data_IF_094574535302
#
_entry.id   IF_094574535302
#
_cell.length_a   1.000
_cell.length_b   1.000
_cell.length_c   1.000
_cell.angle_alpha   90.00
_cell.angle_beta   90.00
_cell.angle_gamma   90.00
#
_symmetry.space_group_name_H-M   'P 1'
#
loop_
_entity.id
_entity.type
_entity.pdbx_description
1 polymer ?
#
# COMPACT_ATOMS: atom_id res chain seq x y z
N UNK A 1 1.40 13.44 -6.28
CA UNK A 1 0.65 14.95 -5.49
C UNK A 1 0.90 14.26 -4.36
N UNK A 2 1.61 14.96 -3.52
CA UNK A 2 1.51 14.68 -2.05
C UNK A 2 1.79 15.97 -1.16
N UNK A 3 1.18 17.18 -2.25
CA UNK A 3 1.69 18.95 -1.48
C UNK A 3 0.53 19.42 -1.01
N UNK A 4 -0.85 18.90 -0.75
CA UNK A 4 -1.91 19.46 -0.23
C UNK A 4 -2.75 18.75 0.39
N UNK A 5 -2.67 17.94 1.24
CA UNK A 5 -3.75 17.52 2.31
C UNK A 5 -3.40 17.92 3.76
N UNK A 6 -3.90 18.78 4.26
CA UNK A 6 -4.66 18.92 6.02
C UNK A 6 -5.80 18.40 5.69
N UNK A 7 -5.75 16.99 6.28
CA UNK A 7 -6.42 15.71 6.17
C UNK A 7 -7.18 16.01 7.28
N UNK A 8 -8.64 16.75 7.77
CA UNK A 8 -9.13 16.81 8.95
C UNK A 8 -9.38 15.25 9.84
N UNK A 9 -9.35 14.92 11.01
CA UNK A 9 -9.78 13.95 11.44
C UNK A 9 -11.14 13.05 10.56
N UNK A 10 -12.29 13.49 10.84
CA UNK A 10 -12.96 13.03 9.65
C UNK A 10 -12.89 12.48 8.67
N UNK A 11 -11.60 13.00 7.88
CA UNK A 11 -11.34 12.60 6.48
C UNK A 11 -10.10 11.14 6.37
N UNK A 12 -9.48 11.42 7.34
CA UNK A 12 -8.72 10.28 8.19
C UNK A 12 -9.57 8.87 8.24
N UNK A 13 -10.55 9.48 9.03
CA UNK A 13 -11.51 8.20 9.24
C UNK A 13 -12.30 7.84 7.33
N UNK A 14 -12.64 8.70 6.84
CA UNK A 14 -13.18 8.31 5.60
C UNK A 14 -11.70 7.63 4.39
N UNK A 15 -10.61 8.30 4.52
CA UNK A 15 -9.58 7.25 4.08
C UNK A 15 -9.37 5.91 4.58
N UNK A 16 -9.20 5.74 6.02
CA UNK A 16 -9.60 4.31 6.51
C UNK A 16 -10.27 3.53 6.15
N UNK A 17 -11.92 4.22 5.59
CA UNK A 17 -12.83 3.50 5.22
C UNK A 17 -12.95 2.76 3.58
N UNK A 18 -11.85 4.38 3.03
CA UNK A 18 -11.98 3.76 1.43
C UNK A 18 -10.92 2.65 1.40
N UNK A 19 -9.57 3.00 2.40
CA UNK A 19 -8.51 1.47 2.19
C UNK A 19 -9.44 0.60 2.51
N UNK A 20 -10.06 0.29 3.93
CA UNK A 20 -10.85 -0.80 4.24
C UNK A 20 -11.36 -1.16 3.21
N UNK A 21 -12.58 -0.48 2.32
CA UNK A 21 -12.99 -0.64 1.16
C UNK A 21 -12.35 -1.16 -0.32
N UNK A 22 -11.34 -0.62 -0.32
CA UNK A 22 -10.36 -1.16 -1.13
C UNK A 22 -9.77 -2.17 -1.39
N UNK A 23 -9.49 -2.49 -0.02
CA UNK A 23 -8.77 -4.17 0.00
C UNK A 23 -9.90 -5.12 0.12
N UNK A 24 -11.00 -4.52 0.50
CA UNK A 24 -12.68 -5.54 0.82
C UNK A 24 -12.96 -5.79 -0.81
N UNK A 25 -12.57 -4.87 -1.96
CA UNK A 25 -13.15 -4.59 -3.58
C UNK A 25 -11.99 -5.20 -4.32
N UNK A 26 -10.61 -5.35 -3.59
CA UNK A 26 -9.72 -6.66 -4.00
C UNK A 26 -10.02 -8.24 -3.12
N UNK A 27 -10.97 -8.13 -2.75
CA UNK A 27 -11.60 -9.48 -2.07
C UNK A 27 -12.56 -10.05 -2.90
N UNK A 28 -13.28 -9.14 -3.73
CA UNK A 28 -14.00 -9.91 -4.70
C UNK A 28 -13.59 -10.32 -5.88
N UNK A 29 -12.44 -9.90 -6.31
CA UNK A 29 -11.83 -10.09 -7.69
C UNK A 29 -11.07 -11.20 -8.07
N UNK A 30 -11.08 -12.17 -6.37
CA UNK A 30 -10.10 -13.20 -6.02
C UNK A 30 -10.70 -14.49 -5.57
N UNK A 31 -12.30 -14.39 -5.85
CA UNK A 31 -13.07 -15.42 -5.69
C UNK A 31 -13.41 -16.16 -7.33
N UNK A 32 -13.13 -16.89 -7.82
CA UNK A 32 -13.56 -17.66 -8.41
C UNK A 32 -12.59 -19.02 -9.15
N UNK A 33 -12.09 -19.65 -9.10
CA UNK A 33 -11.37 -21.25 -9.47
C UNK A 33 -13.06 -21.92 -10.03
N UNK A 34 -13.73 -21.37 -11.28
CA UNK A 34 -14.37 -22.62 -12.07
C UNK A 34 -13.27 -24.04 -12.52
N UNK A 35 -13.46 -24.61 -11.99
CA UNK A 35 -13.37 -26.13 -11.90
C UNK A 35 -14.07 -26.71 -13.29
N UNK A 36 -13.77 -26.43 -14.85
CA UNK A 36 -14.44 -27.05 -15.75
C UNK A 36 -14.01 -28.41 -16.02
N UNK A 37 -14.19 -29.72 -15.42
CA UNK A 37 -13.95 -30.93 -15.79
C UNK A 37 -13.72 -30.75 -17.91
N UNK A 38 -12.95 -31.38 -18.36
CA UNK A 38 -12.56 -31.57 -19.26
C UNK A 38 -12.58 -32.72 -19.88
N UNK A 39 -13.76 -33.45 -20.49
CA UNK A 39 -13.75 -34.82 -21.15
C UNK A 39 -13.06 -34.33 -22.61
N UNK A 40 -12.30 -35.82 -22.70
CA UNK A 40 -11.34 -35.93 -24.28
C UNK A 40 -12.71 -36.11 -25.62
N UNK A 41 -12.54 -35.36 -26.28
CA UNK A 41 -13.26 -35.44 -27.69
C UNK A 41 -12.54 -35.71 -28.21
N UNK A 42 -12.62 -37.01 -29.40
CA UNK A 42 -11.41 -37.31 -30.17
C UNK A 42 -11.42 -36.91 -31.19
N UNK A 43 -9.58 -36.88 -32.21
CA UNK A 43 -9.36 -36.60 -32.84
C UNK A 43 -9.60 -36.71 -34.18
N UNK A 44 -10.16 -35.64 -35.17
CA UNK A 44 -9.77 -36.11 -36.62
C UNK A 44 -9.29 -35.19 -37.55
N UNK A 45 -8.42 -35.05 -38.60
CA UNK A 45 -7.46 -34.44 -38.92
C UNK A 45 -8.07 -33.35 -39.75
N UNK A 46 -7.23 -32.13 -40.58
CA UNK A 46 -6.70 -31.18 -41.30
C UNK A 46 -5.71 -30.49 -41.25
N UNK A 47 -5.02 -30.46 -42.15
CA UNK A 47 -3.36 -29.97 -42.70
C UNK A 47 -3.63 -28.35 -42.95
N UNK A 48 -2.54 -27.54 -42.71
CA UNK A 48 -2.67 -26.15 -43.43
C UNK A 48 -1.86 -26.21 -44.47
N UNK A 49 -2.65 -24.91 -45.56
CA UNK A 49 -1.87 -24.29 -46.52
C UNK A 49 -1.42 -22.94 -46.27
N UNK A 50 -0.66 -22.27 -46.93
CA UNK A 50 0.56 -21.49 -46.90
C UNK A 50 0.80 -20.30 -46.80
N UNK A 51 1.29 -19.20 -46.09
CA UNK A 51 1.73 -17.83 -46.10
C UNK A 51 2.25 -17.08 -47.38
N UNK A 52 2.39 -16.42 -48.09
CA UNK A 52 2.82 -15.44 -48.61
C UNK A 52 2.87 -13.71 -48.06
N UNK A 53 4.04 -13.48 -48.61
CA UNK A 53 4.01 -11.78 -48.30
C UNK A 53 4.47 -10.72 -49.57
N UNK A 54 4.04 -9.69 -49.43
CA UNK A 54 4.40 -8.88 -50.68
C UNK A 54 4.39 -7.77 -49.91
N UNK A 55 5.33 -6.29 -49.75
CA UNK A 55 5.90 -5.04 -50.05
C UNK A 55 5.05 -4.11 -50.79
N UNK A 56 4.51 -2.87 -50.74
CA UNK A 56 4.92 -1.61 -51.00
C UNK A 56 3.86 -0.47 -50.77
N UNK A 57 4.72 0.65 -50.20
CA UNK A 57 3.66 2.12 -50.01
C UNK A 57 3.57 3.10 -51.47
N UNK A 58 3.48 4.40 -51.10
CA UNK A 58 2.69 4.82 -51.37
C UNK A 58 1.85 6.09 -52.58
N UNK A 59 0.85 6.80 -52.77
CA UNK A 59 1.37 7.88 -53.27
C UNK A 59 -0.32 9.12 -53.53
N UNK A 60 -0.41 9.84 -52.95
CA UNK A 60 -0.98 10.98 -52.82
C UNK A 60 -2.39 11.42 -53.89
N UNK A 61 -3.17 12.31 -53.39
CA UNK A 61 -4.35 13.36 -53.29
C UNK A 61 -4.72 14.13 -54.89
N UNK A 62 -5.67 13.95 -55.63
CA UNK A 62 -6.45 15.63 -54.86
C UNK A 62 -7.87 15.41 -55.10
N UNK A 63 -8.94 15.66 -53.89
CA UNK A 63 -9.70 16.71 -54.34
C UNK A 63 -10.80 16.54 -55.32
N UNK A 64 -12.28 16.25 -55.40
CA UNK A 64 -13.39 17.24 -55.69
C UNK A 64 -14.92 16.99 -54.62
N UNK A 65 -15.30 17.79 -54.21
CA UNK A 65 -16.53 18.30 -53.74
C UNK A 65 -17.89 18.18 -54.55
N UNK A 66 -18.65 17.33 -54.02
CA UNK A 66 -19.97 17.50 -54.52
C UNK A 66 -20.91 17.17 -53.35
N UNK A 67 -21.90 18.21 -52.99
CA UNK A 67 -23.41 17.86 -52.24
C UNK A 67 -24.61 17.30 -52.52
N UNK A 68 -24.88 17.07 -51.61
CA UNK A 68 -26.64 16.42 -51.87
C UNK A 68 -27.20 15.46 -51.98
N UNK A 69 -27.97 14.43 -51.09
CA UNK A 69 -29.02 14.22 -51.42
C UNK A 69 -29.31 13.79 -49.73
N UNK A 70 -30.83 14.24 -49.98
CA UNK A 70 -31.80 14.27 -48.30
C UNK A 70 -32.97 13.33 -48.72
N UNK A 71 -33.75 12.55 -48.36
CA UNK A 71 -34.76 12.15 -48.18
C UNK A 71 -34.80 10.63 -46.94
N UNK A 72 -35.00 10.55 -45.94
CA UNK A 72 -36.81 10.57 -45.06
C UNK A 72 -36.83 8.87 -45.42
N UNK A 73 -36.70 8.32 -44.16
CA UNK A 73 -37.38 7.52 -43.86
C UNK A 73 -37.62 7.77 -42.32
N UNK A 74 -38.46 7.94 -41.87
CA UNK A 74 -39.36 8.36 -40.73
C UNK A 74 -39.91 6.53 -39.80
N UNK A 75 -39.32 7.12 -38.27
CA UNK A 75 -40.79 6.74 -37.66
C UNK A 75 -41.24 5.20 -37.58
N UNK A 76 -40.86 4.46 -36.56
CA UNK A 76 -41.59 3.55 -35.85
C UNK A 76 -40.29 3.09 -34.94
N UNK A 77 -40.50 2.80 -34.30
CA UNK A 77 -40.74 2.26 -32.42
C UNK A 77 -41.07 2.76 -31.49
N UNK A 78 -42.34 3.94 -30.79
CA UNK A 78 -41.77 3.89 -29.73
C UNK A 78 -43.89 3.79 -29.33
N UNK A 79 -44.08 2.59 -28.18
CA UNK A 79 -44.96 3.00 -27.14
C UNK A 79 -45.23 1.59 -26.81
N UNK A 80 -45.75 1.70 -25.18
CA UNK A 80 -45.69 0.50 -24.67
C UNK A 80 -44.50 0.30 -23.61
N UNK A 81 -44.48 0.46 -22.75
CA UNK A 81 -45.52 1.19 -21.44
C UNK A 81 -45.06 2.30 -20.69
N UNK A 82 -45.74 2.81 -20.20
CA UNK A 82 -46.17 4.18 -18.83
C UNK A 82 -47.80 3.73 -18.58
N UNK A 83 -47.19 3.26 -17.02
CA UNK A 83 -48.20 3.93 -15.95
C UNK A 83 -47.98 3.43 -15.11
N UNK A 84 -47.44 3.69 -13.29
CA UNK A 84 -48.53 4.03 -12.36
C UNK A 84 -47.36 4.73 -11.69
N UNK A 85 -47.20 5.91 -11.37
CA UNK A 85 -47.70 7.08 -10.72
C UNK A 85 -48.31 6.84 -9.08
N UNK A 86 -47.42 7.56 -8.52
CA UNK A 86 -48.00 8.45 -7.14
C UNK A 86 -47.43 9.41 -6.76
N UNK A 87 -47.91 10.62 -6.94
CA UNK A 87 -47.81 11.74 -5.90
C UNK A 87 -48.46 12.13 -4.68
N UNK A 88 -48.25 12.96 -3.77
CA UNK A 88 -49.00 14.36 -3.32
C UNK A 88 -47.62 15.18 -2.70
N UNK A 89 -48.40 16.27 -2.35
CA UNK A 89 -48.80 17.62 -3.21
C UNK A 89 -48.30 18.75 -1.83
N UNK A 90 -48.18 20.00 -3.07
CA UNK A 90 -47.98 20.80 -2.01
C UNK A 90 -49.02 21.50 -1.73
N UNK A 91 -49.56 22.17 -0.52
CA UNK A 91 -50.84 23.27 -0.89
C UNK A 91 -50.41 24.58 0.67
N UNK A 92 -50.94 25.52 0.38
CA UNK A 92 -50.37 26.98 0.84
C UNK A 92 -51.24 27.25 1.86
N UNK A 93 -50.78 28.36 2.95
CA UNK A 93 -51.14 29.85 3.89
C UNK A 93 -50.52 30.53 4.38
N UNK A 94 -50.55 31.78 3.54
CA UNK A 94 -50.68 33.22 3.79
C UNK A 94 -50.24 33.83 5.44
N UNK A 95 -49.46 35.10 4.84
CA UNK A 95 -50.32 36.13 5.27
C UNK A 95 -49.25 37.15 6.01
N UNK A 96 -48.52 38.49 5.44
CA UNK A 96 -48.07 39.61 6.06
C UNK A 96 -47.79 40.30 7.15
N UNK A 97 -47.11 40.88 7.50
CA UNK A 97 -47.00 42.26 7.38
C UNK A 97 -45.87 43.18 8.04
N UNK A 98 -45.43 44.05 6.73
CA UNK A 98 -44.52 45.59 7.08
C UNK A 98 -43.28 45.67 8.43
N UNK A 99 -42.29 46.08 8.53
CA UNK A 99 -42.14 47.09 8.11
C UNK A 99 -40.31 47.40 7.83
N UNK A 100 -40.00 48.53 7.42
CA UNK A 100 -38.48 48.80 7.81
C UNK A 100 -38.34 50.17 8.36
N UNK A 101 -37.73 50.81 8.64
CA UNK A 101 -36.16 50.94 7.72
C UNK A 101 -34.98 51.77 8.75
N UNK A 102 -33.80 51.83 7.94
CA UNK A 102 -32.72 52.78 8.15
C UNK A 102 -31.18 52.32 9.23
N UNK A 103 -30.31 52.41 8.54
CA UNK A 103 -29.37 52.66 7.68
C UNK A 103 -28.91 54.62 8.55
N UNK A 104 -27.35 54.28 8.34
CA UNK A 104 -26.29 55.46 8.74
C UNK A 104 -25.94 55.61 9.92
N UNK A 105 -24.50 55.44 10.50
CA UNK A 105 -23.67 56.60 10.01
C UNK A 105 -22.07 56.39 10.51
N UNK A 106 -21.70 56.56 9.37
CA UNK A 106 -19.87 56.89 9.80
C UNK A 106 -19.41 58.15 11.00
N UNK A 107 -18.37 57.81 11.80
CA UNK A 107 -17.64 58.47 11.54
C UNK A 107 -16.30 58.62 12.37
N UNK A 108 -15.03 58.80 11.84
CA UNK A 108 -13.55 59.34 11.68
C UNK A 108 -12.53 58.89 13.27
N UNK A 109 -11.26 58.29 13.12
CA UNK A 109 -9.66 58.84 13.65
C UNK A 109 -9.58 58.87 14.86
N UNK A 110 -9.19 58.50 15.16
CA UNK A 110 -7.58 59.38 16.05
C UNK A 110 -6.93 58.01 16.30
N UNK A 111 -5.70 57.74 16.02
CA UNK A 111 -4.15 58.46 16.52
C UNK A 111 -3.78 58.69 17.72
N UNK A 112 -2.44 58.20 17.64
CA UNK A 112 -1.28 57.86 18.65
C UNK A 112 -1.58 57.20 20.17
N UNK A 113 -0.79 56.47 20.78
CA UNK A 113 0.70 57.57 21.70
C UNK A 113 1.22 56.02 21.85
N UNK A 114 2.69 56.38 21.70
CA UNK A 114 3.98 55.21 22.31
C UNK A 114 3.87 55.59 23.89
N UNK A 115 3.94 54.49 24.85
CA UNK A 115 4.81 54.25 25.78
C UNK A 115 5.48 52.90 26.37
N UNK A 116 6.50 52.78 26.21
CA UNK A 116 7.38 51.70 27.08
C UNK A 116 7.53 52.52 28.82
N UNK A 117 8.43 52.28 29.75
CA UNK A 117 8.60 50.58 30.18
C UNK A 117 8.30 50.12 32.01
N UNK A 118 8.72 48.45 31.88
CA UNK A 118 8.70 47.96 33.19
C UNK A 118 8.40 48.01 34.82
N UNK A 119 8.41 47.06 35.81
CA UNK A 119 8.18 46.03 35.82
C UNK A 119 7.87 45.51 37.27
N UNK A 120 7.49 44.53 37.63
CA UNK A 120 7.62 43.82 38.97
C UNK A 120 6.48 44.10 40.07
N UNK A 121 5.41 43.04 40.96
CA UNK A 121 6.05 42.35 42.38
C UNK A 121 5.64 41.12 42.02
N UNK A 122 6.08 39.92 43.26
CA UNK A 122 6.28 39.36 44.41
C UNK A 122 5.50 38.94 45.26
N UNK A 123 4.95 37.54 45.46
CA UNK A 123 5.27 37.08 46.91
C UNK A 123 3.28 37.17 46.93
N UNK A 124 2.86 35.94 47.49
CA UNK A 124 2.67 35.39 48.87
C UNK A 124 1.80 33.95 48.22
N UNK A 125 2.12 33.00 49.63
CA UNK A 125 1.82 31.23 49.93
C UNK A 125 0.24 30.69 50.01
N UNK A 126 -0.18 29.67 50.27
CA UNK A 126 0.63 28.31 50.53
C UNK A 126 -0.85 27.65 50.00
N UNK A 127 -0.54 26.31 50.12
CA UNK A 127 -1.09 24.84 50.88
C UNK A 127 -0.87 24.03 49.84
N UNK A 128 -0.13 22.53 50.44
CA UNK A 128 -0.44 21.39 50.17
C UNK A 128 -0.93 20.57 50.21
N UNK A 129 -1.52 19.02 49.82
CA UNK A 129 -0.06 17.75 49.90
C UNK A 129 -0.26 16.63 48.74
N UNK A 130 0.93 16.00 48.79
CA UNK A 130 1.30 14.62 47.94
C UNK A 130 0.58 14.34 46.69
N UNK A 131 1.93 13.60 46.40
CA UNK A 131 2.07 12.62 47.22
C UNK A 131 4.01 11.71 46.91
N UNK A 132 4.56 10.37 47.53
CA UNK A 132 5.20 10.82 48.24
C UNK A 132 6.16 9.57 46.88
N UNK A 133 7.62 9.44 47.62
CA UNK A 133 8.82 9.52 46.26
C UNK A 133 9.17 8.05 46.35
N UNK A 134 10.18 8.03 44.82
CA UNK A 134 10.43 6.63 44.53
C UNK A 134 12.56 7.24 44.61
N UNK A 135 12.62 6.33 45.39
CA UNK A 135 14.18 6.34 45.89
C UNK A 135 15.15 5.81 44.92
N UNK A 136 16.45 6.25 44.53
CA UNK A 136 17.14 6.28 43.64
C UNK A 136 18.28 5.00 44.45
N UNK A 137 18.82 4.41 43.38
CA UNK A 137 20.53 3.25 43.16
C UNK A 137 21.20 4.04 44.36
N UNK A 138 22.16 3.28 45.25
CA UNK A 138 23.27 3.51 45.07
C UNK A 138 24.41 2.19 45.42
N UNK A 139 25.02 1.76 44.70
CA UNK A 139 26.04 0.84 44.33
C UNK A 139 26.47 0.14 45.33
N UNK A 140 26.87 -0.98 45.91
CA UNK A 140 27.45 -1.74 47.25
C UNK A 140 28.82 -2.47 46.48
N UNK A 141 30.28 -2.08 47.66
CA UNK A 141 31.31 -2.69 47.11
C UNK A 141 31.30 -3.74 48.10
N UNK A 142 32.33 -4.84 48.05
CA UNK A 142 32.67 -6.46 48.40
C UNK A 142 33.48 -6.22 49.75
N UNK A 143 32.54 -5.90 50.51
CA UNK A 143 33.27 -5.98 51.93
C UNK A 143 31.73 -6.68 53.32
N UNK A 144 30.99 -7.09 52.95
CA UNK A 144 30.12 -7.25 54.04
C UNK A 144 29.69 -8.21 54.16
N UNK A 145 30.12 -9.68 53.94
CA UNK A 145 30.07 -10.55 54.03
C UNK A 145 31.02 -11.79 54.86
N UNK A 146 31.53 -11.66 56.11
CA UNK A 146 31.56 -12.42 56.89
C UNK A 146 31.01 -12.33 58.40
N UNK A 147 30.75 -13.46 59.07
CA UNK A 147 29.88 -13.30 60.35
C UNK A 147 28.34 -13.01 60.76
N UNK A 148 28.09 -13.88 60.44
CA UNK A 148 26.93 -14.66 61.61
C UNK A 148 26.33 -16.07 60.76
N UNK A 149 26.65 -16.91 61.74
CA UNK A 149 25.87 -18.14 62.00
C UNK A 149 26.91 -19.43 62.26
N UNK A 150 27.72 -19.26 63.31
CA UNK A 150 28.10 -20.25 63.98
C UNK A 150 26.24 -20.42 65.20
N UNK A 151 26.00 -21.39 64.66
CA UNK A 151 24.96 -22.25 66.26
C UNK A 151 24.33 -23.46 65.71
N UNK A 152 24.41 -24.25 66.42
CA UNK A 152 24.31 -25.70 66.44
C UNK A 152 24.47 -26.64 65.22
N UNK A 153 25.49 -27.46 65.47
CA UNK A 153 25.16 -29.14 65.58
C UNK A 153 26.82 -29.76 65.94
N UNK A 154 26.63 -30.30 67.17
CA UNK A 154 27.95 -31.17 67.64
C UNK A 154 27.82 -32.79 67.03
N UNK A 155 28.70 -33.20 66.21
CA UNK A 155 28.59 -34.34 66.14
C UNK A 155 29.36 -35.08 67.04
N UNK A 156 29.17 -36.25 67.94
CA UNK A 156 29.56 -36.94 68.91
C UNK A 156 30.70 -37.52 67.97
N UNK A 157 31.59 -38.50 69.33
CA UNK A 157 32.35 -38.86 68.65
C UNK A 157 32.06 -40.62 68.73
N UNK A 158 33.25 -41.04 67.97
CA UNK A 158 33.57 -43.10 67.95
C UNK A 158 32.68 -43.75 67.55
N UNK A 159 33.00 -43.83 65.93
CA UNK A 159 33.22 -44.92 65.39
C UNK A 159 34.05 -44.72 64.06
N UNK A 160 35.08 -45.59 64.46
CA UNK A 160 36.17 -45.59 62.79
C UNK A 160 35.64 -46.65 61.75
N UNK A 161 35.40 -46.76 61.05
CA UNK A 161 35.16 -48.11 60.30
C UNK A 161 36.98 -47.85 59.67
N UNK A 162 37.57 -49.22 59.22
CA UNK A 162 38.48 -49.53 58.64
C UNK A 162 38.31 -49.43 57.19
N UNK A 163 38.74 -48.35 56.70
CA UNK A 163 38.79 -48.29 55.53
C UNK A 163 39.81 -49.30 54.78
N UNK A 164 39.52 -50.20 54.01
CA UNK A 164 40.64 -51.35 53.69
C UNK A 164 40.41 -50.53 52.63
N UNK A 165 42.08 -50.20 52.20
CA UNK A 165 42.44 -49.97 50.96
C UNK A 165 42.50 -50.87 49.59
N UNK A 166 41.25 -50.49 49.02
CA UNK A 166 40.82 -51.54 47.78
C UNK A 166 42.04 -50.60 46.52
N UNK A 167 42.64 -51.29 46.64
CA UNK A 167 43.25 -51.25 45.55
C UNK A 167 42.92 -51.43 44.20
N UNK A 168 41.91 -50.04 44.07
CA UNK A 168 41.64 -50.11 42.49
C UNK A 168 42.32 -49.75 41.49
N UNK A 169 42.43 -51.02 40.99
CA UNK A 169 43.16 -50.94 39.77
C UNK A 169 42.75 -49.43 38.69
N UNK A 170 43.74 -48.76 38.37
CA UNK A 170 43.35 -47.88 37.27
C UNK A 170 43.37 -48.29 36.00
N UNK A 171 42.48 -48.59 35.48
CA UNK A 171 42.31 -49.27 34.23
C UNK A 171 43.12 -48.13 33.29
N UNK A 172 44.67 -48.57 32.53
CA UNK A 172 45.33 -48.13 30.98
C UNK A 172 44.09 -48.50 30.50
N UNK A 173 43.58 -47.00 30.29
CA UNK A 173 43.01 -46.78 29.29
C UNK A 173 43.47 -46.55 27.88
N UNK A 174 43.80 -47.57 27.04
CA UNK A 174 44.82 -47.59 25.87
C UNK A 174 44.15 -46.06 25.38
N UNK A 175 45.39 -44.56 25.25
CA UNK A 175 44.98 -43.46 24.46
C UNK A 175 45.08 -43.82 23.30
N UNK A 176 45.34 -44.74 22.37
CA UNK A 176 45.39 -44.67 21.08
C UNK A 176 43.57 -45.37 20.37
N UNK A 177 42.95 -45.31 21.16
CA UNK A 177 40.98 -46.13 20.65
C UNK A 177 40.03 -45.33 21.33
N UNK A 178 40.61 -43.98 22.44
CA UNK A 178 40.02 -43.14 22.58
C UNK A 178 39.56 -42.11 21.98
N UNK A 179 40.08 -41.68 20.95
CA UNK A 179 40.36 -40.84 19.36
C UNK A 179 39.40 -41.44 18.80
N UNK A 180 39.19 -42.26 18.34
CA UNK A 180 38.07 -43.37 17.64
C UNK A 180 36.72 -43.52 18.15
N UNK A 181 36.81 -43.57 19.36
CA UNK A 181 35.52 -43.86 19.86
C UNK A 181 35.02 -42.37 20.13
N UNK A 182 35.61 -40.99 20.53
CA UNK A 182 34.98 -39.54 20.69
C UNK A 182 34.65 -39.64 19.58
N UNK A 183 35.27 -39.70 18.05
CA UNK A 183 35.22 -39.34 16.93
C UNK A 183 33.25 -39.98 16.28
N UNK A 184 33.29 -41.26 16.79
CA UNK A 184 32.54 -42.11 16.90
C UNK A 184 30.90 -41.76 17.40
N UNK A 185 30.87 -41.34 18.66
CA UNK A 185 30.36 -40.72 19.32
C UNK A 185 29.82 -39.18 19.01
N UNK A 186 30.75 -38.51 18.51
CA UNK A 186 30.06 -36.97 17.84
C UNK A 186 29.51 -37.13 16.13
N UNK A 187 30.45 -38.38 15.50
CA UNK A 187 29.42 -38.68 14.28
C UNK A 187 28.07 -39.35 14.90
N UNK A 188 27.69 -39.77 15.94
CA UNK A 188 26.60 -40.27 16.21
C UNK A 188 25.73 -39.22 16.48
N UNK A 189 26.11 -38.46 17.06
CA UNK A 189 25.63 -37.41 17.87
C UNK A 189 25.18 -36.23 16.96
N UNK A 190 26.05 -36.11 15.84
CA UNK A 190 25.36 -35.95 13.95
C UNK A 190 24.28 -36.22 13.66
N UNK A 191 24.65 -37.83 13.67
CA UNK A 191 23.08 -38.21 12.56
C UNK A 191 22.17 -37.94 13.92
N UNK A 192 21.99 -38.14 14.92
CA UNK A 192 20.71 -37.87 16.22
C UNK A 192 20.29 -36.47 15.82
N UNK A 193 21.15 -35.58 15.82
CA UNK A 193 20.73 -34.15 15.80
C UNK A 193 19.88 -34.29 14.30
N UNK A 194 21.07 -34.77 13.35
CA UNK A 194 20.14 -34.65 11.63
C UNK A 194 19.13 -35.33 11.74
N UNK A 195 18.69 -36.29 12.26
CA UNK A 195 17.15 -37.21 12.24
C UNK A 195 15.99 -36.40 13.12
N UNK A 196 16.58 -35.41 14.13
CA UNK A 196 15.63 -34.53 14.91
C UNK A 196 15.78 -33.50 14.10
N UNK A 197 16.43 -32.79 12.99
CA UNK A 197 16.23 -31.78 12.33
C UNK A 197 15.21 -32.12 11.01
N UNK A 198 15.02 -33.31 10.58
CA UNK A 198 14.58 -33.76 9.51
C UNK A 198 13.30 -34.09 10.06
N UNK A 199 12.92 -35.05 11.38
CA UNK A 199 11.48 -35.17 12.45
C UNK A 199 10.70 -33.45 12.24
N UNK A 200 11.52 -32.42 12.82
CA UNK A 200 11.07 -30.95 12.71
C UNK A 200 10.51 -30.84 11.67
N UNK A 201 11.57 -30.81 11.00
CA UNK A 201 10.96 -30.08 8.89
C UNK A 201 9.96 -30.97 8.57
N UNK A 202 9.73 -32.26 9.19
CA UNK A 202 8.73 -32.86 8.69
C UNK A 202 7.20 -32.80 9.45
N UNK A 203 7.62 -32.27 10.62
CA UNK A 203 6.34 -31.59 11.44
C UNK A 203 6.03 -30.11 11.02
N UNK A 204 7.19 -29.20 10.54
CA UNK A 204 6.36 -28.05 9.92
C UNK A 204 5.60 -28.35 8.74
N UNK A 205 5.81 -29.08 7.80
CA UNK A 205 5.30 -28.92 6.40
C UNK A 205 4.19 -30.46 6.45
N UNK A 206 4.37 -31.18 7.40
CA UNK A 206 2.83 -32.06 7.44
C UNK A 206 2.20 -32.02 8.19
N UNK A 207 2.54 -31.30 9.49
CA UNK A 207 1.41 -31.01 10.99
C UNK A 207 1.67 -30.03 10.77
N UNK A 208 2.25 -28.63 10.46
CA UNK A 208 2.16 -27.05 10.80
C UNK A 208 3.08 -26.58 12.18
N UNK A 209 3.76 -27.20 12.73
CA UNK A 209 4.93 -27.36 13.61
C UNK A 209 5.00 -25.89 13.83
N UNK A 210 5.11 -24.65 14.40
CA UNK A 210 5.77 -23.80 14.56
C UNK A 210 6.24 -23.01 16.06
N UNK A 211 6.50 -24.07 16.75
CA UNK A 211 7.12 -24.18 18.24
C UNK A 211 8.07 -23.47 18.15
N UNK A 212 9.20 -23.57 19.23
CA UNK A 212 10.06 -22.79 19.31
C UNK A 212 11.79 -23.06 18.91
N UNK A 213 11.38 -24.47 18.79
CA UNK A 213 12.46 -25.42 18.38
C UNK A 213 12.35 -24.95 16.95
N UNK A 214 10.86 -25.49 15.98
CA UNK A 214 10.20 -24.97 14.90
C UNK A 214 10.61 -24.02 14.20
N UNK A 215 10.63 -22.64 15.13
CA UNK A 215 10.66 -21.23 14.67
C UNK A 215 12.41 -20.95 14.40
N UNK A 216 13.58 -21.46 15.38
CA UNK A 216 14.74 -21.52 15.04
C UNK A 216 15.11 -22.19 14.02
N UNK A 217 14.90 -23.38 13.25
CA UNK A 217 14.73 -24.00 12.18
C UNK A 217 14.42 -23.33 11.16
N UNK A 218 13.47 -22.72 10.78
CA UNK A 218 12.74 -21.85 9.75
C UNK A 218 13.45 -20.86 9.74
N UNK A 219 14.06 -19.69 10.92
CA UNK A 219 14.62 -19.12 10.38
C UNK A 219 16.53 -19.47 10.05
N UNK A 220 16.47 -20.41 10.72
CA UNK A 220 18.44 -20.74 10.10
C UNK A 220 18.59 -21.39 9.07
N UNK A 221 17.38 -22.16 8.41
CA UNK A 221 17.51 -22.82 7.10
C UNK A 221 16.38 -22.36 6.36
N UNK A 222 17.20 -22.42 5.01
CA UNK A 222 16.48 -21.97 3.94
C UNK A 222 14.99 -22.52 3.51
N UNK A 223 14.12 -22.95 3.92
CA UNK A 223 13.13 -23.66 3.75
C UNK A 223 12.28 -22.77 2.79
N UNK A 224 11.73 -23.53 2.03
CA UNK A 224 10.44 -22.73 0.50
C UNK A 224 9.26 -22.98 1.12
N UNK A 225 8.24 -21.98 1.45
CA UNK A 225 6.51 -22.28 1.57
C UNK A 225 6.44 -22.68 0.04
N UNK A 226 6.84 -21.73 -0.77
CA UNK A 226 6.12 -22.52 -2.05
C UNK A 226 7.50 -21.78 -3.14
N UNK A 227 7.20 -21.95 -4.29
CA UNK A 227 8.03 -21.12 -5.45
C UNK A 227 7.08 -20.20 -6.70
N UNK A 228 7.32 -19.28 -7.31
CA UNK A 228 7.13 -18.48 -8.43
C UNK A 228 8.22 -18.52 -9.18
N UNK A 229 7.98 -18.80 -10.76
CA UNK A 229 9.20 -19.57 -11.66
C UNK A 229 10.42 -19.98 -11.30
N UNK A 230 9.96 -20.76 -9.94
CA UNK A 230 11.33 -21.65 -9.75
C UNK A 230 12.13 -20.77 -8.74
N UNK A 231 11.82 -19.59 -8.17
CA UNK A 231 12.26 -18.64 -7.47
C UNK A 231 11.34 -19.30 -6.30
N UNK A 232 11.92 -19.14 -4.68
CA UNK A 232 11.57 -19.70 -3.77
C UNK A 232 10.89 -18.45 -3.01
N UNK A 233 9.85 -18.69 -2.49
CA UNK A 233 9.25 -17.96 -1.20
C UNK A 233 9.75 -18.58 0.17
N UNK A 234 10.36 -18.03 1.22
CA UNK A 234 10.80 -18.30 2.16
C UNK A 234 9.62 -18.76 2.86
N UNK A 235 9.95 -19.65 3.81
CA UNK A 235 8.95 -19.97 4.55
C UNK A 235 9.22 -18.88 6.22
N UNK A 236 10.09 -18.63 6.17
CA UNK A 236 10.49 -17.82 7.62
C UNK A 236 9.62 -16.51 7.51
N UNK A 237 9.55 -15.52 6.30
CA UNK A 237 8.42 -14.98 5.81
C UNK A 237 7.09 -15.13 5.85
N UNK A 238 6.48 -16.77 5.64
CA UNK A 238 5.56 -16.80 5.50
C UNK A 238 4.89 -16.71 7.12
N UNK A 239 6.05 -17.58 8.14
CA UNK A 239 4.93 -17.57 9.53
C UNK A 239 5.34 -15.96 10.37
N UNK A 240 6.43 -15.25 9.55
CA UNK A 240 6.19 -14.16 10.18
C UNK A 240 5.24 -13.41 9.97
N UNK A 241 4.82 -13.36 8.53
CA UNK A 241 3.77 -12.42 8.18
C UNK A 241 2.37 -13.19 8.92
N UNK A 242 2.63 -14.45 8.85
CA UNK A 242 1.04 -15.04 9.72
C UNK A 242 1.32 -14.64 11.33
N UNK A 243 2.70 -14.40 11.82
CA UNK A 243 2.59 -14.07 13.17
C UNK A 243 2.05 -12.29 13.58
N UNK A 244 2.32 -11.75 12.11
CA UNK A 244 2.01 -9.90 12.33
C UNK A 244 0.55 -10.31 12.41
N UNK A 245 -0.03 -10.69 11.38
CA UNK A 245 -1.86 -11.11 10.74
C UNK A 245 -2.47 -11.47 12.42
N UNK A 246 -2.24 -12.09 12.73
CA UNK A 246 -2.29 -13.14 14.26
C UNK A 246 -2.46 -11.65 15.57
N UNK A 247 -0.97 -11.36 15.35
CA UNK A 247 -1.21 -10.36 16.39
C UNK A 247 -2.17 -9.05 16.63
N UNK A 248 -2.55 -8.68 15.28
CA UNK A 248 -2.94 -7.39 14.92
C UNK A 248 -4.90 -8.21 15.08
N UNK A 249 -5.06 -9.42 14.63
CA UNK A 249 -6.75 -9.98 14.50
C UNK A 249 -6.89 -10.24 16.21
N UNK A 250 -5.97 -10.36 17.23
CA UNK A 250 -5.86 -10.77 18.51
C UNK A 250 -6.76 -9.25 19.49
N UNK A 251 -6.24 -8.02 18.38
CA UNK A 251 -5.89 -6.55 19.39
C UNK A 251 -7.20 -6.06 18.82
N UNK A 252 -8.42 -6.82 18.02
CA UNK A 252 -9.56 -6.60 17.80
C UNK A 252 -10.58 -7.28 18.22
N UNK A 253 -10.53 -8.02 18.99
CA UNK A 253 -11.56 -9.13 19.80
C UNK A 253 -12.25 -9.87 18.67
N UNK A 254 -11.39 -10.42 17.06
CA UNK A 254 -11.95 -11.15 15.96
C UNK A 254 -10.86 -12.44 15.83
N UNK A 255 -10.84 -13.00 17.15
CA UNK A 255 -9.99 -14.26 17.15
C UNK A 255 -10.42 -15.41 16.40
N UNK A 256 -11.71 -15.51 16.42
CA UNK A 256 -12.30 -16.59 15.71
C UNK A 256 -11.99 -16.07 14.16
N UNK A 257 -11.70 -15.26 13.28
CA UNK A 257 -10.98 -15.57 12.23
C UNK A 257 -9.78 -15.78 11.91
N UNK A 258 -8.59 -15.38 12.91
CA UNK A 258 -7.25 -15.84 13.09
C UNK A 258 -6.78 -17.20 12.51
N UNK A 259 -7.72 -18.58 12.30
CA UNK A 259 -7.42 -19.62 12.22
C UNK A 259 -7.85 -20.18 10.93
N UNK A 260 -8.47 -19.36 10.19
CA UNK A 260 -9.09 -19.88 8.57
C UNK A 260 -7.84 -20.38 7.78
N UNK A 261 -7.91 -21.26 7.16
CA UNK A 261 -7.33 -21.69 6.02
C UNK A 261 -7.11 -20.79 5.02
N UNK A 262 -8.20 -19.08 4.81
CA UNK A 262 -8.22 -18.70 3.91
C UNK A 262 -7.08 -17.79 4.19
N UNK A 263 -7.22 -17.40 5.71
CA UNK A 263 -6.00 -16.77 6.06
C UNK A 263 -4.49 -16.93 5.48
N UNK A 264 -4.02 -18.36 5.82
CA UNK A 264 -3.02 -18.97 5.01
C UNK A 264 -2.63 -18.43 3.77
N UNK A 265 -3.62 -18.98 3.16
CA UNK A 265 -4.25 -18.95 1.30
C UNK A 265 -3.85 -17.21 0.74
N UNK A 266 -4.46 -16.23 1.84
CA UNK A 266 -4.38 -14.83 1.96
C UNK A 266 -2.76 -14.17 1.88
N UNK A 267 -1.91 -14.74 2.87
CA UNK A 267 -1.08 -14.52 3.27
C UNK A 267 0.03 -15.11 2.17
N UNK A 268 -0.11 -16.14 1.84
CA UNK A 268 0.58 -17.16 0.77
C UNK A 268 0.61 -16.50 -0.43
N UNK A 269 -0.61 -15.95 -0.89
CA UNK A 269 -0.87 -15.20 -2.45
C UNK A 269 -0.37 -13.94 -2.20
N UNK A 270 -0.23 -13.45 -1.31
CA UNK A 270 0.03 -12.02 -0.83
C UNK A 270 1.80 -12.01 -1.24
N UNK A 271 2.12 -13.29 -0.76
CA UNK A 271 4.24 -13.38 -0.80
C UNK A 271 3.96 -13.45 -2.31
N UNK A 272 3.24 -14.46 -2.90
CA UNK A 272 3.17 -15.02 -4.28
C UNK A 272 3.56 -13.34 -5.41
N UNK A 273 2.58 -12.23 -5.04
CA UNK A 273 2.71 -11.12 -5.55
C UNK A 273 3.58 -10.62 -5.50
N UNK A 274 3.80 -10.34 -3.89
CA UNK A 274 5.04 -9.48 -3.91
C UNK A 274 6.94 -10.23 -4.69
N UNK A 275 6.61 -11.54 -4.83
CA UNK A 275 7.92 -12.09 -5.98
C UNK A 275 7.63 -12.33 -6.85
N UNK A 276 6.62 -11.87 -7.34
CA UNK A 276 6.02 -11.58 -9.36
C UNK A 276 6.31 -9.80 -9.72
N UNK A 277 6.14 -9.02 -8.53
CA UNK A 277 6.30 -7.78 -8.98
C UNK A 277 7.94 -7.38 -8.62
N UNK A 278 8.45 -8.31 -7.68
CA UNK A 278 10.22 -7.96 -7.41
C UNK A 278 10.89 -8.69 -8.96
N UNK A 279 10.19 -9.93 -9.67
CA UNK A 279 10.94 -10.37 -10.72
C UNK A 279 10.67 -9.68 -11.61
N UNK A 280 9.41 -8.98 -11.81
CA UNK A 280 9.31 -8.01 -12.96
C UNK A 280 10.15 -7.06 -12.97
N UNK A 281 10.45 -6.15 -11.95
CA UNK A 281 11.10 -4.60 -11.68
C UNK A 281 12.38 -5.47 -11.95
N UNK A 282 13.04 -6.81 -11.82
CA UNK A 282 14.23 -6.96 -11.98
C UNK A 282 14.59 -7.60 -13.55
N UNK A 283 13.60 -7.59 -14.16
CA UNK A 283 13.78 -7.47 -15.61
C UNK A 283 13.59 -6.06 -16.15
N UNK A 284 13.15 -5.12 -15.52
CA UNK A 284 13.52 -3.56 -16.32
C UNK A 284 14.86 -2.99 -15.82
N UNK A 285 15.36 -4.08 -15.10
CA UNK A 285 17.06 -3.94 -14.28
C UNK A 285 16.28 -3.59 -13.28
N UNK A 286 15.32 -2.78 -12.51
CA UNK A 286 14.86 -1.76 -11.53
C UNK A 286 14.92 -3.29 -10.30
N UNK A 287 15.24 -2.46 -8.99
CA UNK A 287 14.86 -3.52 -7.61
C UNK A 287 14.65 -2.45 -6.68
N UNK A 288 14.00 -2.41 -5.61
CA UNK A 288 13.75 -0.97 -4.53
C UNK A 288 15.04 -1.39 -3.52
N UNK A 289 15.49 0.03 -3.57
CA UNK A 289 16.86 -0.01 -3.00
C UNK A 289 16.26 0.74 -1.10
N UNK A 290 17.50 0.16 -0.51
CA UNK A 290 17.45 1.09 0.95
C UNK A 290 17.09 2.26 1.10
N UNK A 291 17.62 2.81 0.38
CA UNK A 291 17.80 4.06 0.12
C UNK A 291 16.09 5.30 -0.21
N UNK A 292 15.78 4.22 -1.32
CA UNK A 292 14.13 4.50 -1.92
C UNK A 292 13.23 4.33 -0.78
N UNK A 293 13.72 3.38 0.53
CA UNK A 293 12.55 2.77 1.11
C UNK A 293 12.85 3.52 2.52
N UNK A 294 13.56 4.33 2.40
CA UNK A 294 14.31 5.01 3.59
C UNK A 294 13.65 6.62 3.05
N UNK A 295 13.45 7.44 2.25
CA UNK A 295 13.38 8.37 1.28
C UNK A 295 11.64 8.37 1.56
N UNK A 296 11.20 7.07 1.39
CA UNK A 296 9.86 7.15 1.23
C UNK A 296 8.92 7.01 2.70
N UNK A 297 9.90 6.26 3.58
CA UNK A 297 9.43 6.13 4.72
C UNK A 297 9.81 7.50 5.80
N UNK A 298 10.68 8.31 5.36
CA UNK A 298 10.83 9.65 5.62
C UNK A 298 9.70 10.75 5.48
N UNK A 299 8.89 10.49 4.39
CA UNK A 299 7.89 11.12 3.43
C UNK A 299 6.80 10.57 4.42
N UNK A 300 6.62 9.63 4.70
CA UNK A 300 5.43 9.13 6.05
C UNK A 300 5.47 9.41 6.79
N UNK A 301 6.97 9.74 7.94
CA UNK A 301 7.16 10.18 8.85
C UNK A 301 7.06 11.83 8.80
N UNK A 302 7.25 12.54 7.59
CA UNK A 302 6.86 14.41 7.69
C UNK A 302 5.04 14.23 7.84
N UNK A 303 4.61 13.02 6.79
CA UNK A 303 2.95 13.51 7.16
C UNK A 303 2.59 12.96 8.47
N UNK A 304 3.15 12.34 9.20
CA UNK A 304 2.48 12.15 10.78
C UNK A 304 2.91 13.06 11.11
N UNK A 305 4.25 13.75 11.42
CA UNK A 305 4.96 14.75 11.82
C UNK A 305 5.90 14.98 12.83
N UNK A 306 6.37 13.46 13.39
CA UNK A 306 7.25 13.08 14.13
C UNK A 306 7.63 11.82 14.24
N UNK A 307 9.03 11.43 14.04
CA UNK A 307 8.88 10.18 14.32
C UNK A 307 8.68 8.99 15.68
N UNK A 308 8.85 9.79 16.65
CA UNK A 308 8.22 9.56 17.39
C UNK A 308 6.49 8.69 17.34
N UNK A 309 5.89 10.07 16.75
CA UNK A 309 4.65 9.73 16.82
C UNK A 309 4.12 8.36 15.55
N UNK A 310 4.81 8.48 14.46
CA UNK A 310 4.65 7.57 13.30
C UNK A 310 5.38 6.00 14.27
N UNK A 311 6.27 6.16 15.18
CA UNK A 311 6.27 5.14 15.85
C UNK A 311 5.25 4.70 16.95
N UNK A 312 4.13 5.48 17.40
CA UNK A 312 2.99 5.02 18.01
C UNK A 312 2.07 4.88 17.37
N UNK A 313 1.84 5.29 16.51
CA UNK A 313 0.71 4.96 15.47
C UNK A 313 0.78 4.07 14.95
N UNK A 314 1.75 3.35 13.96
CA UNK A 314 2.04 2.45 13.56
C UNK A 314 2.06 0.99 14.54
N UNK A 315 2.57 1.20 15.54
CA UNK A 315 2.26 -0.09 17.00
C UNK A 315 1.18 0.15 17.36
N UNK A 316 0.27 1.59 17.59
CA UNK A 316 -0.88 1.09 17.73
C UNK A 316 -2.25 0.58 16.87
N UNK A 317 -1.40 0.88 15.19
CA UNK A 317 -2.74 0.78 14.29
C UNK A 317 -2.72 -1.01 13.44
N UNK A 318 -0.95 -0.96 13.62
CA UNK A 318 -0.47 -1.92 12.69
C UNK A 318 -0.16 -3.19 13.97
N UNK A 319 0.47 -3.11 14.99
CA UNK A 319 0.94 -4.16 16.16
C UNK A 319 2.48 -3.96 15.91
N UNK A 320 2.82 -2.99 14.58
CA UNK A 320 4.69 -3.51 14.00
C UNK A 320 5.35 -2.43 14.87
N UNK A 321 6.60 -2.60 14.77
CA UNK A 321 7.94 -1.35 14.82
C UNK A 321 7.53 -1.31 13.45
N UNK A 322 8.96 0.24 13.28
CA UNK A 322 8.92 0.75 12.40
C UNK A 322 9.46 0.01 10.99
N UNK A 323 10.79 -0.97 11.51
CA UNK A 323 11.30 -1.45 10.61
C UNK A 323 10.48 -2.90 9.79
N UNK A 324 9.36 -3.25 10.81
CA UNK A 324 8.81 -4.42 9.95
C UNK A 324 7.87 -4.15 9.35
N UNK A 325 7.53 -2.39 9.74
CA UNK A 325 6.55 -1.47 9.07
C UNK A 325 7.09 -1.22 7.34
N UNK A 326 8.18 -0.94 7.52
CA UNK A 326 9.32 -0.33 6.33
C UNK A 326 9.34 -2.09 5.25
N UNK A 327 9.74 -2.70 6.07
CA UNK A 327 9.29 -4.14 5.33
C UNK A 327 8.53 -5.11 4.57
N UNK A 328 7.64 -4.92 5.99
CA UNK A 328 6.39 -5.81 4.80
C UNK A 328 5.06 -5.04 4.35
N UNK A 329 4.87 -3.79 4.47
CA UNK A 329 4.11 -3.02 4.13
C UNK A 329 4.52 -1.23 3.47
N UNK A 330 5.50 -0.87 3.56
CA UNK A 330 5.63 0.20 2.69
C UNK A 330 7.12 -0.84 1.54
N UNK A 331 7.11 -1.56 1.90
CA UNK A 331 7.99 -1.96 0.36
C UNK A 331 7.17 -2.61 -0.86
N UNK A 332 6.58 -3.26 0.09
CA UNK A 332 5.03 -3.55 -1.64
C UNK A 332 4.47 -3.10 -2.05
N UNK A 333 4.10 -1.81 -1.32
CA UNK A 333 3.15 -0.37 -2.13
C UNK A 333 4.29 -0.24 -2.71
N UNK A 334 5.80 0.59 -2.16
CA UNK A 334 6.34 1.21 -3.01
C UNK A 334 6.81 0.39 -3.92
N UNK A 335 7.43 -0.92 -4.20
CA UNK A 335 6.81 -1.88 -5.87
C UNK A 335 6.43 -1.65 -6.37
N UNK A 336 4.74 -1.77 -6.41
CA UNK A 336 3.85 -1.43 -7.18
C UNK A 336 4.13 -0.34 -7.57
N UNK A 337 4.06 0.79 -7.01
CA UNK A 337 4.25 2.17 -7.26
C UNK A 337 5.40 2.49 -8.21
N UNK A 338 6.28 2.10 -8.38
CA UNK A 338 7.76 1.80 -9.06
C UNK A 338 7.28 1.03 -9.89
N UNK A 339 6.73 -0.19 -10.20
CA UNK A 339 6.14 -1.10 -11.57
C UNK A 339 5.71 -0.12 -12.27
N UNK A 340 4.20 0.67 -11.45
CA UNK A 340 3.26 1.16 -12.26
C UNK A 340 4.05 2.32 -13.24
N UNK A 341 5.16 3.38 -12.33
CA UNK A 341 5.78 4.27 -13.30
C UNK A 341 6.41 3.57 -14.42
N UNK A 342 6.94 2.31 -14.35
CA UNK A 342 7.92 1.69 -15.33
C UNK A 342 7.21 1.68 -16.69
N UNK A 343 5.63 0.68 -16.28
CA UNK A 343 5.33 0.40 -17.39
C UNK A 343 4.15 1.20 -18.17
N UNK A 344 4.04 2.78 -17.27
CA UNK A 344 3.89 3.53 -17.87
C UNK A 344 4.28 3.82 -19.42
N UNK A 345 5.93 3.45 -19.62
CA UNK A 345 7.33 4.08 -20.01
C UNK A 345 6.94 3.00 -20.86
N UNK A 346 6.61 1.93 -20.70
CA UNK A 346 6.10 0.56 -21.82
C UNK A 346 5.28 0.43 -22.73
N UNK A 347 5.04 1.17 -24.17
CA UNK A 347 4.19 1.59 -25.15
C UNK A 347 3.54 -0.03 -25.36
N UNK A 348 4.61 -0.85 -25.22
CA UNK A 348 4.47 -2.46 -26.06
C UNK A 348 3.29 -3.38 -25.15
N UNK A 349 2.94 -2.91 -23.71
CA UNK A 349 2.15 -3.63 -22.53
C UNK A 349 0.98 -3.40 -23.40
N UNK A 350 -0.10 -4.23 -23.55
CA UNK A 350 -1.00 -4.08 -23.57
C UNK A 350 -2.37 -3.29 -22.69
N UNK A 351 -1.96 -2.81 -21.67
CA UNK A 351 -2.59 -1.89 -20.69
C UNK A 351 -2.25 -0.38 -20.70
N UNK A 352 -0.69 -0.25 -21.13
CA UNK A 352 -0.30 0.94 -21.64
C UNK A 352 -1.18 1.53 -22.86
N UNK A 353 -0.89 0.32 -23.65
CA UNK A 353 -2.06 0.69 -24.75
C UNK A 353 -3.26 1.42 -24.98
N UNK A 354 -4.29 0.53 -23.73
CA UNK A 354 -5.52 0.65 -23.91
C UNK A 354 -5.90 1.58 -23.02
N UNK A 355 -4.68 2.46 -22.22
CA UNK A 355 -4.85 3.69 -21.24
C UNK A 355 -4.52 4.61 -22.44
N UNK A 356 -3.57 4.95 -23.60
CA UNK A 356 -3.37 5.46 -24.61
C UNK A 356 -4.88 5.62 -25.20
N UNK A 357 -5.12 4.67 -25.79
CA UNK A 357 -6.14 4.76 -26.67
C UNK A 357 -7.56 5.49 -25.74
N UNK A 358 -7.62 4.94 -24.71
CA UNK A 358 -8.78 5.75 -24.01
C UNK A 358 -8.21 7.09 -24.03
N UNK A 359 -7.61 7.19 -23.91
CA UNK A 359 -6.93 8.82 -23.81
C UNK A 359 -6.82 9.51 -25.02
N UNK A 360 -6.79 9.06 -26.31
CA UNK A 360 -6.90 9.68 -27.24
C UNK A 360 -8.20 9.59 -27.82
N UNK A 361 -9.41 8.73 -27.49
CA UNK A 361 -10.60 8.46 -27.57
C UNK A 361 -11.47 9.69 -26.87
N UNK A 362 -10.86 9.73 -25.56
CA UNK A 362 -11.56 11.10 -25.06
C UNK A 362 -11.13 11.93 -25.11
N UNK A 363 -10.10 12.58 -25.44
CA UNK A 363 -9.42 13.58 -26.23
C UNK A 363 -10.33 13.59 -27.70
N UNK A 364 -10.44 13.04 -28.62
CA UNK A 364 -11.38 13.08 -29.76
C UNK A 364 -12.52 13.20 -29.82
N UNK A 365 -13.30 13.11 -28.68
CA UNK A 365 -14.76 13.28 -28.14
C UNK A 365 -14.83 14.28 -27.52
N UNK A 366 -13.66 14.85 -26.76
CA UNK A 366 -14.00 16.34 -26.24
C UNK A 366 -13.41 17.40 -27.00
N UNK A 367 -13.17 16.99 -27.63
CA UNK A 367 -12.75 18.38 -29.03
C UNK A 367 -14.25 18.52 -30.35
N UNK A 368 -15.34 17.59 -30.13
CA UNK A 368 -16.53 17.64 -30.94
C UNK A 368 -17.09 19.23 -30.37
N UNK A 369 -17.90 19.65 -31.21
CA UNK A 369 -18.64 20.88 -30.82
C UNK A 369 -19.74 21.09 -29.38
N UNK A 370 -20.35 19.72 -29.36
CA UNK A 370 -21.49 19.35 -28.48
C UNK A 370 -20.44 18.56 -27.12
N UNK A 371 -20.01 17.79 -27.34
CA UNK A 371 -18.64 17.45 -25.93
C UNK A 371 -18.95 18.00 -24.57
N UNK A 372 -19.71 17.64 -23.42
CA UNK A 372 -19.76 18.05 -22.31
C UNK A 372 -18.45 16.97 -21.44
N UNK A 373 -17.28 18.06 -21.39
CA UNK A 373 -16.37 17.93 -21.14
C UNK A 373 -16.40 17.29 -19.63
N UNK A 374 -17.69 17.37 -18.68
CA UNK A 374 -18.17 17.01 -16.92
C UNK A 374 -18.35 15.66 -17.28
N UNK A 375 -19.13 15.10 -18.72
CA UNK A 375 -19.59 13.98 -18.59
C UNK A 375 -18.66 13.01 -18.76
N UNK A 376 -17.53 13.26 -19.63
CA UNK A 376 -16.28 12.67 -20.38
C UNK A 376 -15.41 12.37 -19.05
N UNK A 377 -15.50 13.40 -17.82
CA UNK A 377 -14.65 13.15 -16.67
C UNK A 377 -15.10 11.73 -15.94
N UNK A 378 -16.68 12.07 -15.85
CA UNK A 378 -17.21 11.09 -15.00
C UNK A 378 -17.35 8.87 -15.81
N UNK A 379 -16.93 9.38 -17.05
CA UNK A 379 -16.91 8.35 -18.03
C UNK A 379 -15.24 7.56 -18.11
N UNK A 380 -14.00 8.49 -18.33
CA UNK A 380 -13.11 7.91 -18.66
C UNK A 380 -11.76 8.37 -17.52
N UNK A 381 -12.24 9.16 -16.45
CA UNK A 381 -11.18 9.51 -15.65
C UNK A 381 -11.37 8.68 -14.47
N UNK A 382 -9.75 8.38 -14.10
CA UNK A 382 -9.27 7.70 -12.77
C UNK A 382 -9.08 8.56 -11.85
N UNK A 383 -8.96 9.78 -11.88
CA UNK A 383 -9.11 10.72 -10.89
C UNK A 383 -9.58 10.58 -9.56
N UNK A 384 -9.98 10.10 -8.64
CA UNK A 384 -11.00 9.67 -7.87
C UNK A 384 -11.01 10.54 -7.08
N UNK A 385 -9.90 11.99 -6.67
CA UNK A 385 -10.03 13.29 -6.00
C UNK A 385 -10.48 14.23 -6.72
N UNK A 386 -10.66 14.43 -8.06
CA UNK A 386 -11.12 15.22 -8.51
C UNK A 386 -12.76 14.71 -9.60
N UNK A 387 -12.76 13.94 -9.62
CA UNK A 387 -14.00 13.39 -9.90
C UNK A 387 -15.38 13.70 -9.47
N UNK A 388 -15.63 13.64 -7.80
CA UNK A 388 -16.84 14.29 -7.40
C UNK A 388 -16.85 15.92 -7.96
N UNK A 389 -15.75 16.62 -8.23
CA UNK A 389 -15.30 18.07 -8.94
C UNK A 389 -15.64 18.26 -10.54
N UNK A 390 -16.29 17.06 -10.51
CA UNK A 390 -16.16 17.33 -12.22
C UNK A 390 -15.10 17.45 -13.14
N UNK A 391 -13.67 16.86 -12.56
CA UNK A 391 -12.61 16.90 -12.77
C UNK A 391 -11.76 18.27 -12.82
N UNK A 392 -12.22 19.34 -12.10
CA UNK A 392 -11.53 20.92 -11.43
C UNK A 392 -10.71 20.81 -10.29
N UNK A 393 -9.48 20.99 -11.25
CA UNK A 393 -8.18 21.10 -10.45
C UNK A 393 -7.71 21.96 -10.04
N UNK A 394 -8.70 23.36 -9.91
CA UNK A 394 -8.09 24.56 -9.09
C UNK A 394 -7.66 25.34 -10.25
N UNK A 395 -7.40 26.84 -9.70
CA UNK A 395 -6.54 27.66 -10.81
C UNK A 395 -5.65 27.78 -10.66
N UNK A 396 -4.53 27.89 -11.37
CA UNK A 396 -3.54 28.07 -11.84
C UNK A 396 -3.07 29.13 -12.25
N UNK A 397 -1.41 30.21 -11.48
CA UNK A 397 -1.28 30.96 -11.70
C UNK A 397 0.36 30.95 -13.05
N UNK A 398 0.68 32.00 -13.77
CA UNK A 398 1.87 31.97 -14.54
C UNK A 398 2.77 31.32 -13.68
N UNK A 399 3.32 30.33 -14.06
CA UNK A 399 5.11 29.68 -13.18
C UNK A 399 4.65 28.87 -12.35
N UNK A 400 3.24 28.76 -12.15
CA UNK A 400 3.00 27.25 -11.58
C UNK A 400 2.57 25.23 -12.32
N UNK A 401 2.62 25.82 -13.80
CA UNK A 401 2.95 24.49 -14.77
C UNK A 401 4.10 24.44 -15.06
N UNK A 402 4.52 23.12 -15.64
CA UNK A 402 5.62 23.30 -16.56
C UNK A 402 5.72 23.76 -17.86
N UNK A 403 6.90 24.51 -17.80
CA UNK A 403 7.03 25.65 -18.71
C UNK A 403 5.93 25.33 -20.39
N UNK A 404 6.60 23.84 -20.53
CA UNK A 404 5.87 23.43 -22.06
C UNK A 404 4.37 23.20 -22.06
N UNK A 405 3.80 22.97 -21.44
CA UNK A 405 2.27 22.88 -20.91
C UNK A 405 1.63 24.03 -20.89
N UNK A 406 2.52 25.01 -19.80
CA UNK A 406 2.16 26.15 -19.37
C UNK A 406 1.85 27.30 -20.89
N UNK A 407 2.42 27.45 -21.25
CA UNK A 407 2.74 28.35 -22.89
C UNK A 407 1.21 27.60 -23.28
N UNK A 408 1.08 26.60 -23.62
CA UNK A 408 -0.08 25.93 -24.37
C UNK A 408 -1.14 25.58 -23.59
N UNK A 409 -1.54 25.85 -22.25
CA UNK A 409 -3.12 25.89 -21.97
C UNK A 409 -3.16 27.31 -21.94
N UNK A 410 -2.05 28.43 -21.24
CA UNK A 410 -2.26 29.64 -21.35
C UNK A 410 -3.07 30.37 -22.78
N UNK A 411 -2.53 29.65 -23.47
CA UNK A 411 -2.88 30.19 -25.02
C UNK A 411 -4.52 29.75 -25.62
N UNK A 412 -5.16 28.92 -25.17
CA UNK A 412 -6.51 28.63 -25.33
C UNK A 412 -7.49 29.62 -24.89
N UNK A 413 -8.39 29.72 -24.99
CA UNK A 413 -9.79 30.41 -25.00
C UNK A 413 -10.63 29.49 -23.55
N UNK A 414 -11.51 29.97 -22.96
CA UNK A 414 -12.41 29.71 -21.93
C UNK A 414 -13.29 29.17 -22.76
N UNK A 415 -13.32 27.36 -22.52
CA UNK A 415 -14.26 26.30 -22.78
C UNK A 415 -12.95 25.15 -23.88
N UNK A 416 -11.80 26.12 -23.84
CA UNK A 416 -10.82 25.02 -25.02
C UNK A 416 -10.85 24.03 -24.30
N UNK A 417 -10.27 22.76 -24.74
CA UNK A 417 -9.56 21.65 -24.16
C UNK A 417 -8.58 21.97 -25.20
N UNK A 418 -7.22 21.57 -24.90
CA UNK A 418 -5.69 21.50 -25.22
C UNK A 418 -5.98 19.98 -26.07
N UNK A 419 -5.39 20.42 -27.38
CA UNK A 419 -5.36 19.59 -28.75
C UNK A 419 -4.39 18.34 -28.30
N UNK A 420 -3.94 17.88 -27.25
CA UNK A 420 -2.61 17.19 -27.37
C UNK A 420 -3.16 16.14 -25.81
N UNK A 421 -2.82 14.39 -25.69
CA UNK A 421 -2.98 13.98 -24.64
C UNK A 421 -1.46 14.34 -23.83
N UNK A 422 -1.25 14.29 -22.72
CA UNK A 422 -0.15 14.90 -21.98
C UNK A 422 0.10 14.00 -21.03
N UNK A 423 1.94 13.41 -20.66
CA UNK A 423 1.96 12.15 -20.34
C UNK A 423 2.72 12.44 -18.77
N UNK A 424 2.28 11.66 -17.93
CA UNK A 424 3.65 12.01 -16.75
C UNK A 424 3.35 10.66 -15.92
N UNK A 425 3.90 10.02 -14.93
CA UNK A 425 3.98 9.28 -13.99
C UNK A 425 2.99 8.93 -13.27
N UNK A 426 2.02 9.24 -13.78
CA UNK A 426 0.11 8.96 -13.52
C UNK A 426 -0.27 8.80 -14.02
N UNK A 427 0.06 9.15 -15.52
CA UNK A 427 -0.51 8.13 -16.67
C UNK A 427 -1.24 9.31 -17.83
N UNK A 428 -2.49 9.74 -18.20
CA UNK A 428 -2.69 10.18 -19.42
C UNK A 428 -3.36 11.43 -18.87
N UNK A 429 -3.30 12.88 -19.57
CA UNK A 429 -3.81 13.79 -19.00
C UNK A 429 -4.38 14.62 -20.16
N UNK A 430 -5.99 14.67 -20.08
CA UNK A 430 -6.69 15.64 -20.98
C UNK A 430 -7.01 17.00 -20.27
N UNK A 431 -6.39 18.01 -20.70
CA UNK A 431 -6.75 19.50 -20.00
C UNK A 431 -7.76 20.37 -20.90
N UNK A 432 -9.00 21.05 -20.14
CA UNK A 432 -9.60 21.93 -20.47
C UNK A 432 -9.56 23.36 -19.60
N UNK A 433 -9.53 24.32 -20.30
CA UNK A 433 -9.44 25.67 -19.66
C UNK A 433 -10.76 26.00 -19.49
N UNK A 434 -11.09 25.75 -18.40
CA UNK A 434 -12.77 26.22 -17.74
C UNK A 434 -12.63 27.69 -17.88
N UNK A 435 -11.82 29.02 -17.55
CA UNK A 435 -12.03 29.73 -17.53
C UNK A 435 -10.79 30.57 -17.12
N UNK A 436 -10.51 31.40 -18.06
CA UNK A 436 -9.76 32.87 -17.51
C UNK A 436 -9.88 34.12 -16.61
N UNK A 437 -8.79 33.99 -15.76
CA UNK A 437 -8.63 35.80 -14.84
C UNK A 437 -7.11 36.20 -15.05
N UNK A 438 -7.24 37.33 -15.45
CA UNK A 438 -6.24 38.57 -15.66
C UNK A 438 -6.36 39.35 -14.29
N UNK A 439 -5.40 39.06 -13.44
CA UNK A 439 -5.28 40.01 -12.08
C UNK A 439 -4.85 41.77 -12.59
N UNK A 440 -5.99 42.72 -12.24
CA UNK A 440 -5.75 44.01 -13.28
C UNK A 440 -4.26 44.68 -12.35
N UNK A 441 -4.14 44.62 -10.94
CA UNK A 441 -3.25 45.38 -10.91
C UNK A 441 -1.85 44.46 -10.90
N UNK A 442 -1.08 43.16 -11.18
CA UNK A 442 0.07 43.19 -11.40
C UNK A 442 -0.22 42.41 -13.06
N UNK A 443 -1.03 42.41 -13.71
CA UNK A 443 -1.06 41.89 -15.03
C UNK A 443 -0.95 40.44 -15.14
N UNK A 444 -0.73 39.81 -14.04
CA UNK A 444 -0.73 38.48 -14.23
C UNK A 444 -2.20 37.54 -14.80
N UNK A 445 -2.10 36.61 -15.37
CA UNK A 445 -2.91 36.06 -15.89
C UNK A 445 -2.98 34.57 -15.27
N UNK A 446 -4.31 34.07 -14.60
CA UNK A 446 -4.34 33.10 -13.84
C UNK A 446 -5.52 31.47 -15.05
N UNK A 447 -5.69 30.53 -14.98
CA UNK A 447 -6.37 29.64 -15.71
C UNK A 447 -6.80 28.81 -14.67
N UNK A 448 -8.50 28.60 -14.76
CA UNK A 448 -9.08 27.61 -14.10
C UNK A 448 -8.94 25.93 -15.09
N UNK A 449 -8.78 25.30 -14.29
CA UNK A 449 -8.51 23.91 -15.35
C UNK A 449 -9.64 22.64 -14.87
N UNK A 450 -10.06 21.77 -15.79
CA UNK A 450 -10.35 20.73 -15.26
C UNK A 450 -9.76 19.24 -15.99
N UNK A 451 -9.42 18.59 -15.75
CA UNK A 451 -8.71 17.13 -16.20
C UNK A 451 -9.41 16.18 -16.47
N UNK A 452 -9.25 15.33 -17.24
CA UNK A 452 -9.24 13.86 -17.30
C UNK A 452 -8.52 13.13 -17.27
N UNK A 453 -7.79 12.29 -16.09
CA UNK A 453 -6.56 11.29 -15.93
C UNK A 453 -6.82 10.18 -16.35
N UNK A 454 -6.46 9.60 -17.16
CA UNK A 454 -6.15 7.82 -17.33
C UNK A 454 -5.08 7.23 -17.33
N UNK A 455 -5.32 6.08 -16.03
CA UNK A 455 -3.97 6.00 -15.50
C UNK A 455 -3.72 4.48 -15.75
N UNK A 456 -2.79 3.93 -16.18
CA UNK A 456 -2.57 2.44 -16.75
C UNK A 456 -2.86 1.42 -15.35
N UNK A 457 -3.45 0.83 -16.08
CA UNK A 457 -3.91 -0.43 -14.57
C UNK A 457 -2.98 -1.46 -14.67
N UNK A 458 -2.39 -0.91 -13.77
CA UNK A 458 -1.27 -1.61 -12.46
C UNK A 458 -1.71 -2.50 -12.13
N UNK A 459 -2.85 -2.83 -11.50
CA UNK A 459 -3.45 -4.07 -11.10
C UNK A 459 -3.56 -5.14 -12.41
N UNK A 460 -3.91 -4.90 -13.24
CA UNK A 460 -4.60 -5.21 -14.45
C UNK A 460 -3.53 -6.66 -14.42
N UNK A 461 -2.36 -5.02 -14.82
CA UNK A 461 -0.69 -6.09 -15.08
C UNK A 461 -0.27 -7.08 -13.95
N UNK A 462 -0.14 -7.02 -13.22
CA UNK A 462 -0.10 -7.87 -11.86
C UNK A 462 -0.89 -9.00 -12.09
N UNK A 463 -2.03 -8.93 -12.25
CA UNK A 463 -2.59 -9.98 -12.39
C UNK A 463 -2.56 -10.90 -13.66
N UNK A 464 -2.27 -9.89 -14.90
CA UNK A 464 -2.25 -10.78 -16.17
C UNK A 464 -0.45 -11.83 -15.26
N UNK A 465 0.31 -11.01 -14.78
CA UNK A 465 1.53 -11.67 -14.73
C UNK A 465 0.97 -13.09 -13.90
N UNK A 466 0.98 -12.88 -12.56
CA UNK A 466 -0.17 -13.90 -11.45
C UNK A 466 -0.66 -14.99 -12.77
N UNK A 467 -1.63 -14.70 -13.25
CA UNK A 467 -2.17 -15.64 -14.65
C UNK A 467 -1.26 -16.52 -15.35
N UNK A 468 -0.16 -16.03 -15.54
CA UNK A 468 0.85 -16.34 -16.52
C UNK A 468 2.47 -16.99 -15.60
N UNK A 469 2.02 -17.09 -14.96
CA UNK A 469 3.01 -17.50 -13.47
C UNK A 469 2.96 -18.91 -12.99
N UNK A 470 4.10 -19.45 -13.07
CA UNK A 470 3.96 -21.07 -12.32
C UNK A 470 4.42 -21.11 -11.00
N UNK A 471 3.17 -21.04 -10.24
CA UNK A 471 3.23 -20.89 -8.79
C UNK A 471 2.90 -22.50 -8.32
N UNK A 472 4.26 -22.66 -6.98
CA UNK A 472 3.66 -23.87 -6.49
C UNK A 472 4.05 -24.14 -5.27
N UNK A 473 3.23 -24.56 -4.62
CA UNK A 473 3.24 -24.35 -2.81
C UNK A 473 3.38 -25.90 -2.05
N UNK A 474 3.84 -25.66 -0.92
CA UNK A 474 4.59 -26.42 -0.49
C UNK A 474 4.37 -26.57 0.95
N UNK A 475 3.48 -25.65 1.42
CA UNK A 475 2.92 -25.86 2.79
C UNK A 475 1.48 -25.68 2.85
#
# INVERSE_FOLDING_TARGET
MASSYNLTPEKKLRLKKEVLAEISKNEKLFIKPKNKKITPAVRKNAQPAPIKIVEEKPKTKPIVNKKAMKTDISKEIIKKETKQVIKPKIDEVKATSKHAPRKKTSIKKSTAIKKKPTPKPKIERKLTPAPSPVTKKKTRTPEDRAKERELFFRPDSSVRPSISSLRISKPKLKIGNLKMFILGAAVFLILGLVAALGVDVFGIYKLGWNGVVSQKVINVLPLPAGSVDGRTISLANYYKDLSIVKSVLELNDNATAVNSDKTKEQIFNRLVSVNIIENELKKYGQSITPEQLDTEMQSVIKQIGSESKAIEDIKSTYGMDLATFKQNVLMPILAVDVLGKIIIDDESLDVTKEALKNANDALAISQQSDADFKTLVLQYSNDSSNLNQNGDIGWYSQGELPAELESALFSLNDGEVYNQVVRDDWGYHIYQVESKLIDEDSGKQSIKLNQILITVDTELYIKSLFDNTVIKRYI
#
